data_IF_685901316902
#
_entry.id   IF_685901316902
#
_cell.length_a   1.000
_cell.length_b   1.000
_cell.length_c   1.000
_cell.angle_alpha   90.00
_cell.angle_beta   90.00
_cell.angle_gamma   90.00
#
_symmetry.space_group_name_H-M   'P 1'
#
loop_
_entity.id
_entity.type
_entity.pdbx_description
1 polymer ?
#
# COMPACT_ATOMS: atom_id res chain seq x y z
N UNK A 1 -2.00 -4.48 -10.54
CA UNK A 1 -1.47 -4.60 -8.98
C UNK A 1 -2.49 -4.03 -8.11
N UNK A 2 -2.90 -4.42 -7.32
CA UNK A 2 -3.48 -3.96 -6.01
C UNK A 2 -3.28 -2.97 -5.65
N UNK A 3 -4.05 -1.67 -5.18
CA UNK A 3 -3.62 -0.63 -4.66
C UNK A 3 -4.27 -0.55 -3.34
N UNK A 4 -3.71 -0.17 -2.27
CA UNK A 4 -4.08 0.29 -0.66
C UNK A 4 -3.55 1.52 -0.36
N UNK A 5 -4.94 2.32 0.20
CA UNK A 5 -4.32 3.73 0.17
C UNK A 5 -4.48 4.18 1.97
N UNK A 6 -3.31 4.29 2.68
CA UNK A 6 -3.28 4.54 4.06
C UNK A 6 -3.23 5.94 4.40
N UNK A 7 -3.75 6.62 4.51
CA UNK A 7 -4.39 8.30 5.40
C UNK A 7 -3.25 8.87 6.25
N UNK A 8 -1.88 8.74 6.33
CA UNK A 8 -1.26 9.30 7.09
C UNK A 8 0.37 9.96 7.00
N UNK A 9 0.56 10.82 7.90
CA UNK A 9 2.13 11.58 7.61
C UNK A 9 2.88 10.74 8.71
N UNK A 10 2.88 9.39 9.34
CA UNK A 10 3.12 9.47 10.52
C UNK A 10 4.11 8.14 10.00
N UNK A 11 5.22 7.72 9.59
CA UNK A 11 5.69 6.61 9.09
C UNK A 11 5.41 5.72 10.33
N UNK A 12 6.10 5.49 11.51
CA UNK A 12 5.49 4.48 12.69
C UNK A 12 4.34 4.35 12.97
N UNK A 13 2.98 5.30 13.00
CA UNK A 13 2.03 4.77 12.51
C UNK A 13 1.34 3.64 11.58
N UNK A 14 2.31 4.31 10.50
CA UNK A 14 1.43 3.75 9.08
C UNK A 14 2.63 1.72 9.64
N UNK A 15 3.96 2.14 10.02
CA UNK A 15 4.25 0.66 10.48
C UNK A 15 3.58 -0.21 11.17
N UNK A 16 3.04 0.03 12.16
CA UNK A 16 2.19 -0.54 13.22
C UNK A 16 0.76 -0.76 12.14
N UNK A 17 0.51 -0.37 11.85
CA UNK A 17 -1.41 -0.88 10.88
C UNK A 17 -0.69 -1.62 9.37
N UNK A 18 0.73 -1.64 9.18
CA UNK A 18 0.83 -2.16 7.91
C UNK A 18 0.62 -3.99 7.89
N UNK A 19 0.89 -4.53 8.41
CA UNK A 19 0.88 -5.84 8.55
C UNK A 19 -0.61 -6.16 8.52
N UNK A 20 -1.10 -5.45 9.74
CA UNK A 20 -2.88 -5.03 9.53
C UNK A 20 -3.58 -4.75 8.13
N UNK A 21 -2.90 -4.17 7.46
CA UNK A 21 -3.40 -3.45 6.14
C UNK A 21 -3.47 -4.81 5.08
N UNK A 22 -2.07 -5.06 5.10
CA UNK A 22 -2.17 -6.70 4.25
C UNK A 22 -2.86 -7.55 4.43
N UNK A 23 -3.36 -8.23 5.98
CA UNK A 23 -4.44 -8.55 6.08
C UNK A 23 -5.77 -8.39 5.96
N UNK A 24 -5.74 -7.40 5.75
CA UNK A 24 -7.27 -6.71 5.81
C UNK A 24 -7.64 -6.99 4.27
N UNK A 25 -8.88 -7.93 4.03
CA UNK A 25 -9.77 -8.61 2.79
C UNK A 25 -10.90 -7.36 2.71
N UNK A 26 -10.43 -5.99 2.00
CA UNK A 26 -12.14 -5.01 1.60
C UNK A 26 -11.82 -5.14 0.31
N UNK A 27 -13.06 -4.74 -0.09
CA UNK A 27 -13.50 -4.46 -1.65
C UNK A 27 -13.29 -3.85 -1.90
N UNK A 28 -13.34 -3.81 -3.50
CA UNK A 28 -13.10 -2.86 -4.25
C UNK A 28 -13.42 -1.66 -3.81
N UNK A 29 -13.01 -0.08 -3.69
CA UNK A 29 -13.47 1.10 -3.08
C UNK A 29 -14.34 0.91 -1.47
N UNK A 30 -13.62 -0.12 -1.13
CA UNK A 30 -13.82 0.01 -0.02
C UNK A 30 -13.01 1.00 1.17
N UNK A 31 -13.64 1.66 2.43
CA UNK A 31 -12.95 2.46 2.67
C UNK A 31 -13.24 1.67 4.21
N UNK A 32 -11.93 1.51 5.44
CA UNK A 32 -12.30 1.09 6.69
C UNK A 32 -11.09 2.36 7.15
N UNK A 33 -11.67 2.36 8.93
CA UNK A 33 -10.79 2.95 9.55
C UNK A 33 -10.35 1.67 10.65
N UNK A 34 -8.92 1.43 11.05
CA UNK A 34 -7.73 1.10 11.47
C UNK A 34 -6.77 1.67 12.01
N UNK A 35 -7.32 1.32 14.04
CA UNK A 35 -6.30 1.95 14.78
C UNK A 35 -6.29 4.06 14.45
N UNK A 36 -7.54 4.14 14.08
CA UNK A 36 -7.72 5.66 13.91
C UNK A 36 -7.33 6.69 12.53
N UNK A 37 -6.44 5.24 11.70
CA UNK A 37 -6.04 5.63 10.78
C UNK A 37 -7.11 5.18 9.44
N UNK A 38 -7.55 6.08 8.43
CA UNK A 38 -8.53 5.61 7.34
C UNK A 38 -7.15 5.08 6.61
N UNK A 39 -7.71 3.81 5.91
CA UNK A 39 -7.50 2.90 4.82
C UNK A 39 -8.70 2.72 3.64
N UNK A 40 -8.33 2.84 2.35
CA UNK A 40 -8.94 2.55 1.22
C UNK A 40 -8.09 1.71 0.30
N UNK A 41 -9.21 0.86 -0.36
CA UNK A 41 -9.13 -0.03 -1.31
C UNK A 41 -9.22 0.90 -2.44
N UNK A 42 -8.02 0.93 -3.12
CA UNK A 42 -7.95 1.90 -4.66
C UNK A 42 -7.83 0.99 -5.81
N UNK A 43 -8.36 -0.56 -5.56
CA UNK A 43 -7.97 -1.31 -6.53
C UNK A 43 -7.34 -1.71 -6.93
N UNK A 44 -7.29 -2.16 -8.40
CA UNK A 44 -6.31 -2.56 -9.07
C UNK A 44 -5.73 -1.17 -10.04
N UNK A 45 -4.45 -0.61 -10.08
CA UNK A 45 -3.80 0.17 -10.70
C UNK A 45 -2.32 -0.21 -11.71
N UNK A 46 -2.39 0.46 -12.64
CA UNK A 46 -1.81 -0.13 -13.74
C UNK A 46 -0.38 0.29 -13.74
N UNK A 47 0.87 -0.45 -14.07
CA UNK A 47 1.89 -0.90 -14.12
C UNK A 47 2.58 0.48 -13.95
N UNK A 48 2.19 1.66 -15.04
CA UNK A 48 2.98 2.69 -15.53
C UNK A 48 2.56 3.49 -14.53
N UNK A 49 1.68 3.38 -13.32
CA UNK A 49 1.63 4.22 -12.23
C UNK A 49 2.79 4.44 -11.26
N UNK A 50 3.30 3.30 -11.17
CA UNK A 50 4.43 3.19 -10.47
C UNK A 50 5.74 3.74 -10.85
N UNK A 51 5.77 4.16 -12.03
CA UNK A 51 6.87 4.90 -13.05
C UNK A 51 6.42 5.76 -12.89
N UNK A 52 5.10 7.31 -12.65
CA UNK A 52 4.68 7.93 -12.88
C UNK A 52 4.72 8.70 -11.31
N UNK A 53 5.05 7.48 -10.53
CA UNK A 53 5.39 8.25 -9.11
C UNK A 53 6.11 8.76 -8.04
N UNK A 54 7.34 7.30 -8.95
CA UNK A 54 8.44 7.43 -8.60
C UNK A 54 9.31 8.60 -9.40
N UNK A 55 8.34 9.22 -10.63
CA UNK A 55 9.33 10.54 -11.15
C UNK A 55 9.84 11.51 -10.40
N UNK A 56 8.44 11.28 -9.43
CA UNK A 56 7.95 12.74 -8.53
C UNK A 56 9.43 13.25 -7.55
N UNK A 57 10.18 13.63 -7.52
CA UNK A 57 10.79 14.01 -6.48
C UNK A 57 10.38 14.18 -4.87
N UNK A 58 9.09 14.63 -4.44
CA UNK A 58 8.32 14.41 -3.79
C UNK A 58 7.90 13.12 -2.88
N UNK A 59 8.20 12.20 -3.63
CA UNK A 59 7.49 10.61 -3.74
C UNK A 59 8.64 9.42 -3.39
N UNK A 60 8.19 8.95 -1.65
CA UNK A 60 9.44 7.88 -1.58
C UNK A 60 9.06 6.97 -1.86
N UNK A 61 10.19 6.36 -2.60
CA UNK A 61 9.39 4.62 -2.88
C UNK A 61 10.45 3.29 -2.53
N UNK A 62 9.28 2.75 -1.54
CA UNK A 62 10.04 1.50 -0.80
C UNK A 62 9.89 0.39 -1.52
N UNK A 63 10.44 -0.24 -1.56
CA UNK A 63 10.22 -1.50 -1.90
C UNK A 63 10.92 -2.89 -1.09
N UNK A 64 9.84 -3.50 -0.47
CA UNK A 64 10.23 -4.78 -0.09
C UNK A 64 10.00 -5.93 -1.13
N UNK A 65 11.63 -6.37 -1.20
CA UNK A 65 11.92 -7.51 -2.42
C UNK A 65 11.77 -8.72 -1.82
N UNK A 66 11.40 -9.15 -0.59
CA UNK A 66 11.34 -10.30 0.29
C UNK A 66 9.47 -10.57 -0.06
N UNK A 67 8.75 -9.12 -0.30
CA UNK A 67 7.03 -9.68 -0.02
C UNK A 67 6.77 -9.24 -1.59
N UNK A 68 8.02 -8.85 -2.33
CA UNK A 68 7.45 -8.58 -3.63
C UNK A 68 6.49 -7.32 -3.95
N UNK A 69 6.32 -6.02 -2.54
CA UNK A 69 5.48 -4.84 -1.89
C UNK A 69 5.77 -3.77 -2.63
N UNK A 70 6.01 -2.83 -3.26
CA UNK A 70 5.98 -1.36 -3.35
C UNK A 70 5.08 -0.54 -2.53
N UNK A 71 6.10 0.11 -1.74
CA UNK A 71 5.28 0.99 -0.67
C UNK A 71 5.13 2.68 -1.42
N UNK A 72 4.49 3.40 -1.76
CA UNK A 72 4.75 5.14 -2.41
C UNK A 72 3.91 5.91 -0.90
N UNK A 73 5.40 6.89 -0.35
CA UNK A 73 5.00 7.63 0.25
C UNK A 73 4.93 9.17 -0.38
N UNK A 74 3.83 9.95 -0.54
CA UNK A 74 3.46 11.48 -1.40
C UNK A 74 2.67 11.63 0.30
N UNK A 75 3.28 12.72 0.55
CA UNK A 75 2.47 13.85 1.39
C UNK A 75 1.80 13.39 2.80
N UNK A 76 1.03 12.99 2.76
CA UNK A 76 0.04 12.51 3.90
C UNK A 76 -0.73 11.05 3.52
N UNK A 77 -0.12 10.05 2.62
CA UNK A 77 -0.97 8.96 2.35
C UNK A 77 0.67 8.56 1.91
N UNK A 78 0.19 6.62 2.24
CA UNK A 78 1.27 5.55 2.22
C UNK A 78 0.05 4.59 1.11
N UNK A 79 0.67 4.65 0.04
CA UNK A 79 0.13 3.52 -0.83
C UNK A 79 0.62 2.42 -1.19
N UNK A 80 0.07 1.42 -0.87
CA UNK A 80 0.62 -0.52 -0.47
C UNK A 80 0.79 -1.01 -2.20
N UNK A 81 0.99 -0.90 -2.67
CA UNK A 81 0.94 -2.12 -4.18
C UNK A 81 1.72 -3.70 -3.86
N UNK A 82 0.17 -4.02 -4.05
CA UNK A 82 0.36 -5.46 -4.08
C UNK A 82 0.44 -6.14 -5.35
N UNK A 83 1.46 -6.82 -5.82
CA UNK A 83 1.15 -7.68 -7.04
C UNK A 83 0.16 -8.94 -7.37
N UNK A 84 -0.88 -8.38 -7.91
CA UNK A 84 -1.76 -9.52 -8.53
C UNK A 84 -1.60 -10.75 -8.50
N UNK A 85 -0.09 -11.03 -8.52
CA UNK A 85 0.28 -12.69 -8.67
C UNK A 85 0.97 -13.59 -7.10
N UNK A 86 1.02 -12.58 -6.46
CA UNK A 86 1.13 -13.16 -5.01
C UNK A 86 0.42 -13.35 -4.03
N UNK A 87 -0.99 -14.01 -4.65
CA UNK A 87 -2.07 -14.68 -3.85
C UNK A 87 -1.23 -16.44 -3.00
N UNK A 88 -0.11 -16.35 -2.77
CA UNK A 88 0.65 -17.78 -2.85
C UNK A 88 2.20 -17.43 -2.48
N UNK A 89 2.38 -16.76 -1.80
CA UNK A 89 3.48 -18.12 -0.77
C UNK A 89 4.31 -16.91 1.13
N UNK A 90 2.89 -17.58 1.64
CA UNK A 90 3.58 -17.87 3.34
C UNK A 90 2.60 -18.46 4.13
N UNK A 91 2.72 -19.77 3.63
CA UNK A 91 2.88 -21.04 4.82
C UNK A 91 3.66 -21.93 4.23
N UNK A 92 4.51 -22.13 5.01
CA UNK A 92 5.54 -22.74 5.25
C UNK A 92 6.26 -22.90 6.79
#
# INVERSE_FOLDING_TARGET
>A
MRCISVYTDNFEQFSDVFEQVLDLNLGENDEREVEGLMVSDSGEVPEHYLGRMSAKPEVVVMKDKTRGITILQHGKVFEVLLPTETAEVAVK
#
